data_IF_150512338647
#
_entry.id   IF_150512338647
#
_cell.length_a   1.000
_cell.length_b   1.000
_cell.length_c   1.000
_cell.angle_alpha   90.00
_cell.angle_beta   90.00
_cell.angle_gamma   90.00
#
_symmetry.space_group_name_H-M   'P 1'
#
loop_
_entity.id
_entity.type
_entity.pdbx_description
1 polymer ?
#
# COMPACT_ATOMS: atom_id res chain seq x y z
N UNK A 1 19.74 -5.37 17.90
CA UNK A 1 18.39 -4.87 17.38
C UNK A 1 18.58 -4.31 16.14
N UNK A 2 18.02 -4.85 14.70
CA UNK A 2 18.31 -3.93 13.51
C UNK A 2 16.59 -3.36 13.20
N UNK A 3 16.48 -2.35 12.40
CA UNK A 3 15.20 -1.78 11.88
C UNK A 3 15.63 -1.97 10.50
N UNK A 4 14.51 -2.39 9.57
CA UNK A 4 14.67 -2.14 8.13
C UNK A 4 13.11 -1.35 7.84
N UNK A 5 13.10 -0.18 7.57
CA UNK A 5 12.56 0.76 6.82
C UNK A 5 11.89 0.30 5.58
N UNK A 6 10.80 0.55 4.69
CA UNK A 6 10.46 -0.15 4.04
C UNK A 6 8.97 0.48 3.14
N UNK A 7 9.37 1.77 4.34
CA UNK A 7 8.03 2.88 3.53
C UNK A 7 7.83 3.38 2.13
N UNK A 8 8.85 3.02 1.38
CA UNK A 8 8.48 3.05 -0.49
C UNK A 8 8.32 1.48 -1.12
N UNK A 9 8.18 0.73 -0.41
CA UNK A 9 7.58 -0.64 -0.63
C UNK A 9 5.89 0.12 -0.23
N UNK A 10 5.97 0.40 0.55
CA UNK A 10 4.24 0.69 1.07
C UNK A 10 3.92 1.82 -0.48
N UNK A 11 4.55 2.78 -0.50
CA UNK A 11 4.52 3.73 -1.88
C UNK A 11 3.95 3.24 -2.93
N UNK A 12 4.68 2.26 -3.42
CA UNK A 12 4.96 1.67 -4.72
C UNK A 12 3.89 0.74 -4.96
N UNK A 13 3.43 0.12 -3.53
CA UNK A 13 2.41 -0.86 -3.37
C UNK A 13 0.79 0.11 -4.02
N UNK A 14 1.07 1.10 -3.35
CA UNK A 14 -0.19 2.08 -3.33
C UNK A 14 -0.32 2.43 -4.80
N UNK A 15 0.21 3.18 -5.03
CA UNK A 15 0.79 3.40 -6.95
C UNK A 15 -0.10 2.58 -7.81
N UNK A 16 0.25 0.98 -7.38
CA UNK A 16 0.29 0.50 -8.02
C UNK A 16 -1.28 -0.15 -8.24
N UNK A 17 -2.17 -0.29 -6.89
CA UNK A 17 -3.25 -0.44 -6.66
C UNK A 17 -3.62 0.80 -7.06
N UNK A 18 -3.78 2.07 -7.64
CA UNK A 18 -4.14 2.81 -7.90
C UNK A 18 -4.27 3.20 -9.69
N UNK A 19 -3.02 2.27 -10.46
CA UNK A 19 -3.02 2.29 -12.03
C UNK A 19 -4.16 1.06 -11.95
N UNK A 20 -3.68 -0.47 -10.99
CA UNK A 20 -4.40 -1.04 -11.72
C UNK A 20 -5.77 -0.92 -11.75
N UNK A 21 -6.53 -0.56 -10.57
CA UNK A 21 -8.17 -0.02 -10.50
C UNK A 21 -8.40 1.08 -11.96
N UNK A 22 -7.14 1.85 -12.39
CA UNK A 22 -7.81 3.04 -13.20
C UNK A 22 -7.90 2.03 -14.81
N UNK A 23 -7.04 1.19 -14.74
CA UNK A 23 -6.63 -0.06 -16.00
C UNK A 23 -8.23 -0.59 -15.85
N UNK A 24 -8.72 -1.37 -14.83
CA UNK A 24 -9.67 -1.94 -14.60
C UNK A 24 -10.87 -1.31 -14.82
N UNK A 25 -11.04 -0.26 -14.79
CA UNK A 25 -12.21 0.87 -14.91
C UNK A 25 -12.40 1.24 -16.21
N UNK A 26 -11.52 0.99 -17.48
CA UNK A 26 -10.93 1.36 -18.82
C UNK A 26 -11.34 0.11 -19.58
N UNK A 27 -10.79 -0.69 -19.04
CA UNK A 27 -10.67 -2.16 -19.79
C UNK A 27 -11.56 -3.18 -19.43
N UNK A 28 -12.33 -3.00 -17.84
CA UNK A 28 -13.05 -4.41 -17.71
C UNK A 28 -13.88 -3.50 -16.51
N UNK A 29 -14.77 -2.54 -16.42
CA UNK A 29 -15.89 -2.41 -16.30
C UNK A 29 -16.71 -3.12 -15.73
N UNK A 30 -17.21 -4.00 -16.30
CA UNK A 30 -18.78 -4.90 -15.78
C UNK A 30 -17.90 -5.91 -14.79
N UNK A 31 -16.76 -6.77 -14.85
CA UNK A 31 -15.95 -7.47 -13.90
C UNK A 31 -16.08 -6.85 -12.59
N UNK A 32 -15.54 -5.46 -12.56
CA UNK A 32 -14.74 -4.90 -11.26
C UNK A 32 -16.58 -4.03 -11.04
N UNK A 33 -17.66 -3.72 -11.41
CA UNK A 33 -18.76 -3.44 -10.64
C UNK A 33 -19.22 -5.07 -10.14
N UNK A 34 -19.21 -6.01 -10.81
CA UNK A 34 -19.75 -7.45 -10.24
C UNK A 34 -18.89 -8.04 -8.89
N UNK A 35 -17.65 -7.59 -9.48
CA UNK A 35 -17.01 -7.96 -7.94
C UNK A 35 -17.06 -6.82 -6.93
N UNK A 36 -18.18 -5.93 -6.95
CA UNK A 36 -18.48 -4.89 -5.94
C UNK A 36 -17.27 -3.81 -5.49
N UNK A 37 -16.43 -3.19 -6.72
CA UNK A 37 -15.63 -2.53 -6.49
C UNK A 37 -15.84 -1.06 -6.76
N UNK A 38 -16.04 -0.34 -5.49
CA UNK A 38 -16.22 0.73 -5.47
C UNK A 38 -14.66 1.64 -5.55
N UNK A 39 -14.50 2.25 -7.26
CA UNK A 39 -13.73 2.53 -7.60
C UNK A 39 -13.47 4.40 -6.91
N UNK A 40 -14.24 4.95 -6.93
CA UNK A 40 -14.09 6.28 -6.26
C UNK A 40 -13.50 6.45 -5.22
N UNK A 41 -14.29 5.51 -4.25
CA UNK A 41 -13.96 5.21 -2.81
C UNK A 41 -12.23 4.31 -2.77
N UNK A 42 -12.18 3.69 -3.95
CA UNK A 42 -10.20 3.26 -3.49
C UNK A 42 -9.56 4.04 -4.08
N UNK A 43 -10.04 4.68 -5.35
CA UNK A 43 -9.14 6.59 -5.61
C UNK A 43 -9.16 7.10 -4.39
N UNK A 44 -9.85 7.61 -3.74
CA UNK A 44 -9.84 8.51 -2.42
C UNK A 44 -8.87 7.82 -1.72
N UNK A 45 -9.02 6.58 -0.93
CA UNK A 45 -8.24 6.12 -0.18
C UNK A 45 -7.08 5.80 -0.37
N UNK A 46 -6.26 5.32 -1.84
CA UNK A 46 -5.11 5.24 -2.38
C UNK A 46 -4.69 6.89 -2.06
N UNK A 47 -5.04 7.67 -2.45
CA UNK A 47 -4.24 9.20 -2.13
C UNK A 47 -4.40 9.88 -1.01
N UNK A 48 -5.48 8.99 0.19
CA UNK A 48 -5.34 9.71 1.46
C UNK A 48 -4.15 9.07 2.03
N UNK A 49 -3.68 7.25 1.82
CA UNK A 49 -2.80 6.42 1.96
C UNK A 49 -1.64 7.08 1.89
N UNK A 50 -1.28 7.11 0.69
CA UNK A 50 -0.14 8.19 -0.09
C UNK A 50 0.18 9.20 0.48
N UNK A 51 -0.31 9.86 0.66
CA UNK A 51 -0.37 11.61 1.45
C UNK A 51 -0.28 11.22 3.00
N UNK A 52 -0.82 10.31 3.51
CA UNK A 52 0.28 9.59 4.91
C UNK A 52 0.99 8.67 4.98
N UNK A 53 1.62 8.37 3.99
CA UNK A 53 2.95 7.69 4.08
C UNK A 53 4.25 9.24 3.78
N UNK A 54 3.97 9.44 3.07
CA UNK A 54 4.36 10.98 2.35
C UNK A 54 4.64 11.95 3.82
N UNK A 55 3.45 11.88 4.55
CA UNK A 55 3.54 12.80 5.83
C UNK A 55 3.88 12.23 7.11
N UNK A 56 4.32 11.07 6.99
CA UNK A 56 5.17 10.22 7.93
C UNK A 56 3.95 9.47 8.94
N UNK A 57 3.12 9.89 8.67
CA UNK A 57 1.51 9.45 9.38
C UNK A 57 1.42 7.65 9.44
N UNK A 58 1.89 7.09 8.53
CA UNK A 58 1.72 5.74 7.90
C UNK A 58 3.15 4.76 7.61
N UNK A 59 3.56 3.57 8.40
CA UNK A 59 4.51 3.44 7.62
C UNK A 59 5.13 2.34 7.84
N UNK A 60 6.07 1.65 7.36
CA UNK A 60 6.04 -0.35 7.82
C UNK A 60 7.72 -0.13 8.01
N UNK A 61 8.24 -0.91 8.87
CA UNK A 61 9.67 -1.10 9.17
C UNK A 61 9.19 -2.32 9.82
N UNK A 62 10.25 -2.97 9.46
CA UNK A 62 10.77 -4.97 10.06
C UNK A 62 11.68 -4.45 11.59
N UNK A 63 11.51 -5.25 12.49
CA UNK A 63 12.39 -5.15 13.45
C UNK A 63 12.91 -6.77 13.94
N UNK A 64 14.21 -6.41 13.67
CA UNK A 64 15.14 -7.50 13.86
C UNK A 64 16.16 -7.94 14.85
N UNK A 65 15.85 -8.78 16.28
CA UNK A 65 16.27 -8.84 17.41
C UNK A 65 17.00 -10.26 17.50
N UNK A 66 17.92 -10.42 17.24
CA UNK A 66 19.16 -11.92 18.20
C UNK A 66 19.44 -11.86 19.28
N UNK A 67 18.96 -13.08 19.16
CA UNK A 67 19.07 -13.60 21.00
C UNK A 67 20.63 -13.63 21.34
N UNK A 68 20.99 -12.90 22.44
CA UNK A 68 22.67 -13.54 22.53
C UNK A 68 23.05 -14.57 22.77
N UNK A 69 23.80 -15.32 21.86
CA UNK A 69 24.59 -17.11 22.54
C UNK A 69 25.00 -16.71 23.59
N UNK A 70 24.62 -17.76 24.99
CA UNK A 70 25.14 -17.96 26.20
C UNK A 70 26.74 -18.59 25.77
N UNK A 71 27.95 -17.66 26.44
CA UNK A 71 29.55 -18.53 26.17
C UNK A 71 29.20 -19.14 27.52
#
# INVERSE_FOLDING_TARGET
MDTEQHDEAGLRMIEQIDARVRLLWMTSFESLMAAGVDVDAVLRYSRLAKHSVDDGLIGYALLLAEKPRRA
#
